data_IF_546965966693
#
_entry.id   IF_546965966693
#
_cell.length_a   1.000
_cell.length_b   1.000
_cell.length_c   1.000
_cell.angle_alpha   90.00
_cell.angle_beta   90.00
_cell.angle_gamma   90.00
#
_symmetry.space_group_name_H-M   'P 1'
#
loop_
_entity.id
_entity.type
_entity.pdbx_description
1 polymer ?
#
# COMPACT_ATOMS: atom_id res chain seq x y z
N UNK A 1 4.96 -17.93 12.12
CA UNK A 1 4.49 -16.26 11.57
C UNK A 1 3.89 -16.24 10.29
N UNK A 2 2.82 -15.30 10.71
CA UNK A 2 1.56 -14.91 9.24
C UNK A 2 2.26 -15.19 8.14
N UNK A 3 1.86 -15.97 7.09
CA UNK A 3 2.26 -15.56 6.02
C UNK A 3 1.27 -14.61 5.13
N UNK A 4 2.35 -13.22 5.02
CA UNK A 4 2.14 -12.05 4.48
C UNK A 4 2.09 -11.80 3.20
N UNK A 5 2.45 -13.22 2.38
CA UNK A 5 2.89 -13.21 1.20
C UNK A 5 1.40 -14.06 0.21
N UNK A 6 0.59 -14.77 1.01
CA UNK A 6 -0.61 -15.39 0.24
C UNK A 6 -2.28 -14.41 1.21
N UNK A 7 -3.06 -14.32 0.07
CA UNK A 7 -4.18 -13.24 0.13
C UNK A 7 -4.81 -14.22 1.51
N UNK A 8 -5.33 -15.32 1.65
CA UNK A 8 -6.21 -16.24 2.36
C UNK A 8 -5.90 -15.81 3.64
N UNK A 9 -4.40 -15.85 3.84
CA UNK A 9 -4.03 -15.47 5.19
C UNK A 9 -3.43 -14.20 5.76
N UNK A 10 -3.42 -13.67 4.86
CA UNK A 10 -2.92 -12.03 5.05
C UNK A 10 -4.71 -11.43 5.43
N UNK A 11 -5.72 -11.51 4.76
CA UNK A 11 -7.22 -11.69 4.98
C UNK A 11 -7.38 -12.11 6.44
N UNK A 12 -7.14 -13.18 7.02
CA UNK A 12 -7.66 -14.10 8.20
C UNK A 12 -6.74 -13.15 9.36
N UNK A 13 -5.29 -12.62 9.18
CA UNK A 13 -5.21 -12.00 10.28
C UNK A 13 -5.55 -11.25 10.20
N UNK A 14 -5.96 -9.93 9.00
CA UNK A 14 -6.38 -8.48 9.23
C UNK A 14 -7.90 -8.81 9.93
N UNK A 15 -8.86 -9.57 9.48
CA UNK A 15 -9.87 -9.61 10.37
C UNK A 15 -10.08 -10.08 11.55
N UNK A 16 -8.71 -10.81 12.23
CA UNK A 16 -8.63 -11.32 13.70
C UNK A 16 -7.94 -10.39 14.26
N UNK A 17 -7.52 -8.78 13.75
CA UNK A 17 -6.99 -7.92 14.44
C UNK A 17 -8.35 -6.61 14.28
N UNK A 18 -9.21 -7.03 13.61
CA UNK A 18 -10.03 -6.11 13.82
C UNK A 18 -10.71 -5.06 12.48
N UNK A 19 -9.62 -5.53 11.43
CA UNK A 19 -9.65 -4.74 10.03
C UNK A 19 -10.74 -5.89 9.40
N UNK A 20 -11.24 -4.75 9.00
CA UNK A 20 -12.76 -4.96 7.92
C UNK A 20 -11.86 -5.07 6.73
N UNK A 21 -12.01 -6.07 5.85
CA UNK A 21 -11.35 -6.49 4.65
C UNK A 21 -12.18 -5.98 3.26
N UNK A 22 -12.01 -4.93 2.37
CA UNK A 22 -13.39 -5.19 1.06
C UNK A 22 -12.76 -5.96 0.22
N UNK A 23 -14.24 -6.16 -0.44
CA UNK A 23 -14.07 -7.07 -1.46
C UNK A 23 -13.22 -6.84 -2.51
N UNK A 24 -12.72 -5.37 -3.29
CA UNK A 24 -11.85 -4.54 -3.88
C UNK A 24 -10.70 -4.93 -3.76
N UNK A 25 -10.17 -5.10 -1.91
CA UNK A 25 -8.89 -5.01 -1.30
C UNK A 25 -7.91 -6.04 -2.19
N UNK A 26 -6.68 -5.70 -3.11
CA UNK A 26 -5.79 -6.91 -2.84
C UNK A 26 -4.97 -6.96 -2.21
N UNK A 27 -3.96 -8.20 -2.05
CA UNK A 27 -3.18 -8.69 -0.86
C UNK A 27 -2.15 -7.43 -0.60
N UNK A 28 -1.41 -6.34 -1.31
CA UNK A 28 -0.44 -5.16 -1.15
C UNK A 28 -1.85 -4.19 -0.52
N UNK A 29 -2.83 -3.64 0.10
CA UNK A 29 -3.92 -3.36 0.48
C UNK A 29 -3.78 -3.87 1.93
N UNK A 30 -4.25 -4.71 1.57
CA UNK A 30 -4.61 -5.91 2.98
C UNK A 30 -3.44 -5.73 4.03
N UNK A 31 -1.72 -6.18 3.58
CA UNK A 31 -0.50 -6.05 4.25
C UNK A 31 -0.63 -4.59 4.73
N UNK A 32 -0.49 -3.34 4.31
CA UNK A 32 -0.33 -2.03 4.35
C UNK A 32 -1.40 -1.96 5.68
N UNK A 33 -2.64 -1.80 5.76
CA UNK A 33 -3.72 -1.81 6.85
C UNK A 33 -3.11 -2.42 7.74
N UNK A 34 -2.98 -3.80 8.17
CA UNK A 34 -2.18 -4.49 8.84
C UNK A 34 -0.72 -4.00 9.98
N UNK A 35 -0.12 -3.21 8.67
CA UNK A 35 0.87 -2.33 8.97
C UNK A 35 0.32 -1.58 9.31
N UNK A 36 -0.45 -0.53 8.87
CA UNK A 36 -0.95 0.81 10.19
C UNK A 36 -1.65 0.21 11.31
N UNK A 37 -2.88 -0.59 11.00
CA UNK A 37 -3.08 -0.72 12.75
C UNK A 37 -2.18 -1.29 13.90
N UNK A 38 -1.34 -2.16 13.53
CA UNK A 38 -0.15 -2.71 14.13
C UNK A 38 0.56 -2.21 14.59
N UNK A 39 1.76 -1.39 13.57
CA UNK A 39 3.02 -0.81 13.83
C UNK A 39 2.93 0.78 13.81
N UNK A 40 1.78 1.18 13.41
CA UNK A 40 2.39 3.25 13.13
C UNK A 40 2.27 3.37 14.61
N UNK A 41 1.52 3.51 15.69
CA UNK A 41 1.30 4.08 17.03
C UNK A 41 2.53 3.66 17.71
N UNK A 42 3.42 2.60 17.36
CA UNK A 42 4.66 2.00 17.64
C UNK A 42 5.94 3.05 17.61
N UNK A 43 5.90 3.79 16.51
CA UNK A 43 6.72 4.58 15.81
C UNK A 43 7.04 6.09 16.13
N UNK A 44 7.86 5.64 17.62
CA UNK A 44 7.78 6.99 18.38
C UNK A 44 8.80 7.88 17.87
N UNK A 45 10.32 7.17 17.80
CA UNK A 45 11.11 7.87 16.92
C UNK A 45 11.49 7.83 15.54
N UNK A 46 12.18 8.70 15.17
CA UNK A 46 12.42 9.02 13.64
C UNK A 46 12.51 7.83 12.29
N UNK A 47 11.36 7.04 12.36
CA UNK A 47 11.99 5.46 11.69
C UNK A 47 11.27 5.77 10.30
N UNK A 48 12.04 5.59 8.84
CA UNK A 48 11.45 5.42 7.55
C UNK A 48 11.03 3.86 7.56
N UNK A 49 9.80 3.47 6.95
CA UNK A 49 9.44 2.66 6.58
C UNK A 49 9.16 3.01 4.83
N UNK A 50 9.83 1.61 4.40
CA UNK A 50 9.92 1.38 2.76
C UNK A 50 9.37 -0.21 2.13
N UNK A 51 9.13 0.47 1.00
CA UNK A 51 9.23 -1.23 0.12
C UNK A 51 7.75 -1.22 -0.14
N UNK A 52 6.68 -0.78 0.40
CA UNK A 52 5.31 -0.50 -0.19
C UNK A 52 4.66 -1.43 -1.41
N UNK A 53 3.41 -1.91 -1.14
CA UNK A 53 3.34 -2.67 -2.24
C UNK A 53 2.76 -1.47 -3.30
N UNK A 54 3.30 -2.23 -4.60
CA UNK A 54 2.57 -1.60 -5.95
C UNK A 54 1.44 -0.81 -5.78
N UNK A 55 0.13 -1.87 -5.56
CA UNK A 55 -1.26 -1.51 -5.26
C UNK A 55 -1.48 -0.73 -4.85
N UNK A 56 -1.01 -0.35 -3.62
CA UNK A 56 -1.33 1.34 -3.01
C UNK A 56 -0.33 2.21 -2.97
N UNK A 57 0.52 2.17 -4.44
CA UNK A 57 1.69 3.22 -4.77
C UNK A 57 1.17 3.59 -6.18
N UNK A 58 0.61 4.21 -6.57
CA UNK A 58 -0.03 4.16 -8.19
C UNK A 58 1.44 4.33 -8.99
N UNK A 59 1.58 6.02 -8.34
CA UNK A 59 2.67 7.27 -8.88
C UNK A 59 4.16 6.92 -8.57
N UNK A 60 4.03 5.69 -7.48
CA UNK A 60 5.40 5.23 -7.08
C UNK A 60 5.99 4.10 -8.38
N UNK A 61 7.52 4.37 -8.85
CA UNK A 61 8.41 3.47 -9.14
C UNK A 61 8.19 1.91 -8.95
N UNK A 62 8.07 1.08 -9.56
CA UNK A 62 8.21 -0.14 -9.33
C UNK A 62 9.89 -0.94 -8.61
N UNK A 63 10.00 -1.47 -7.84
CA UNK A 63 11.55 -2.09 -7.66
C UNK A 63 12.08 -2.84 -8.97
N UNK A 64 13.24 -2.30 -9.24
CA UNK A 64 13.76 -3.17 -10.74
C UNK A 64 13.84 -4.76 -9.76
N UNK A 65 14.07 -5.10 -8.48
CA UNK A 65 14.22 -6.55 -8.31
C UNK A 65 12.74 -7.48 -7.90
N UNK A 66 12.12 -6.43 -7.17
CA UNK A 66 10.57 -6.50 -7.04
C UNK A 66 9.74 -6.13 -7.62
N UNK A 67 9.39 -6.44 -8.28
CA UNK A 67 7.93 -5.43 -9.26
C UNK A 67 6.86 -5.44 -8.22
N UNK A 68 6.20 -6.34 -7.48
CA UNK A 68 5.41 -6.09 -6.73
C UNK A 68 5.61 -5.34 -5.43
N UNK A 69 6.66 -4.54 -5.01
CA UNK A 69 6.94 -3.42 -4.19
C UNK A 69 7.24 -2.14 -5.15
N UNK A 70 7.40 -1.21 -4.32
CA UNK A 70 7.56 0.22 -5.03
C UNK A 70 8.86 1.08 -4.21
N UNK A 71 9.53 1.90 -4.75
CA UNK A 71 10.63 2.13 -4.20
C UNK A 71 9.54 3.75 -3.50
N UNK A 72 9.06 3.09 -2.68
CA UNK A 72 8.64 4.47 -1.82
C UNK A 72 8.89 4.07 -0.05
N UNK A 73 8.63 5.66 0.48
CA UNK A 73 8.86 5.53 1.85
C UNK A 73 7.68 6.34 2.37
N UNK A 74 7.71 6.09 4.03
CA UNK A 74 7.05 6.90 4.62
C UNK A 74 8.10 7.04 5.68
N UNK A 75 7.86 8.21 6.89
CA UNK A 75 8.58 9.21 7.52
C UNK A 75 7.52 9.25 8.81
N UNK A 76 7.94 8.41 10.02
CA UNK A 76 6.85 8.57 10.96
C UNK A 76 7.78 9.41 12.26
N UNK A 77 7.23 10.41 12.92
CA UNK A 77 7.86 10.45 14.29
C UNK A 77 6.47 10.27 15.54
N UNK A 78 6.94 9.83 16.48
CA UNK A 78 5.47 10.17 17.54
C UNK A 78 4.22 9.47 17.20
N UNK A 79 4.82 8.05 16.32
CA UNK A 79 3.17 7.51 15.98
C UNK A 79 2.65 8.42 14.84
N UNK A 80 2.58 9.00 14.33
CA UNK A 80 2.48 9.50 12.63
C UNK A 80 3.03 9.72 11.47
N UNK A 81 2.63 9.74 10.94
CA UNK A 81 3.30 10.08 9.34
C UNK A 81 3.62 11.68 9.04
N UNK A 82 4.62 12.13 8.88
CA UNK A 82 5.48 13.10 8.68
C UNK A 82 5.83 13.40 7.59
N UNK A 83 5.91 12.65 6.69
CA UNK A 83 6.64 12.39 5.45
C UNK A 83 6.51 11.50 4.61
N UNK A 84 5.77 11.88 3.30
CA UNK A 84 6.15 10.89 1.79
C UNK A 84 7.06 10.81 0.71
N UNK A 85 7.78 9.63 0.30
CA UNK A 85 8.39 9.81 -1.17
C UNK A 85 8.85 8.85 -0.99
N UNK A 86 8.65 8.93 -2.89
CA UNK A 86 9.11 7.47 -3.76
C UNK A 86 9.81 8.21 -5.04
N UNK A 87 10.68 7.01 -5.87
CA UNK A 87 11.15 7.51 -6.60
C UNK A 87 9.79 7.33 -7.86
N UNK A 88 9.79 8.79 -8.55
CA UNK A 88 8.82 9.45 -9.60
C UNK A 88 9.30 7.91 -10.60
N UNK A 89 7.41 7.64 -10.49
CA UNK A 89 7.22 6.87 -12.14
C UNK A 89 7.00 7.79 -13.50
N UNK A 90 8.08 7.56 -13.81
CA UNK A 90 8.53 7.93 -15.11
C UNK A 90 7.86 7.41 -16.26
N UNK A 91 7.80 6.20 -16.40
CA UNK A 91 7.34 5.56 -17.89
C UNK A 91 5.87 5.95 -17.94
N UNK A 92 5.86 6.26 -19.01
CA UNK A 92 4.17 6.68 -19.42
C UNK A 92 3.44 5.98 -19.66
N UNK A 93 3.87 4.73 -20.25
CA UNK A 93 2.78 3.02 -20.63
C UNK A 93 2.93 2.70 -19.35
N UNK A 94 3.48 2.23 -18.29
CA UNK A 94 3.33 1.99 -17.00
C UNK A 94 1.87 3.01 -16.08
N UNK A 95 2.66 4.49 -16.03
CA UNK A 95 1.50 5.52 -15.74
C UNK A 95 -0.12 5.10 -16.07
N UNK A 96 -0.38 5.00 -17.04
CA UNK A 96 -1.57 4.89 -18.16
C UNK A 96 -2.25 3.78 -17.79
N UNK A 97 -1.42 2.94 -17.10
CA UNK A 97 -1.87 1.27 -17.15
C UNK A 97 -2.61 1.57 -15.52
N UNK A 98 -2.02 2.01 -14.89
CA UNK A 98 -2.30 2.26 -13.57
C UNK A 98 -3.59 3.31 -13.36
N UNK A 99 -3.34 4.17 -13.86
CA UNK A 99 -4.53 5.04 -14.15
C UNK A 99 -5.88 4.61 -14.68
N UNK A 100 -6.02 3.40 -15.88
CA UNK A 100 -7.11 2.83 -16.11
C UNK A 100 -7.38 1.54 -14.72
N UNK A 101 -6.49 0.81 -14.09
CA UNK A 101 -6.80 -0.01 -12.94
C UNK A 101 -7.34 1.15 -11.90
N UNK A 102 -6.98 2.22 -11.62
CA UNK A 102 -7.75 3.11 -10.78
C UNK A 102 -8.91 3.65 -10.99
N UNK A 103 -8.94 4.00 -12.13
CA UNK A 103 -10.56 4.37 -13.21
C UNK A 103 -11.59 3.15 -12.82
N UNK A 104 -10.38 1.45 -12.62
CA UNK A 104 -11.76 0.72 -12.50
C UNK A 104 -11.82 0.72 -10.98
N UNK A 105 -11.03 0.59 -10.21
CA UNK A 105 -11.36 0.35 -8.99
C UNK A 105 -12.37 1.35 -8.25
N UNK A 106 -12.53 2.65 -8.82
CA UNK A 106 -13.41 3.33 -8.28
C UNK A 106 -14.70 3.00 -8.68
N UNK A 107 -15.02 2.51 -9.96
CA UNK A 107 -16.00 1.90 -10.71
C UNK A 107 -16.30 0.98 -9.86
N UNK A 108 -15.44 0.49 -9.15
CA UNK A 108 -16.06 -0.94 -8.36
C UNK A 108 -16.47 -0.15 -6.53
N UNK A 109 -16.16 1.25 -7.09
CA UNK A 109 -16.71 1.58 -5.75
C UNK A 109 -15.50 2.15 -4.43
N UNK A 110 -14.31 2.00 -5.09
CA UNK A 110 -13.47 2.77 -3.83
C UNK A 110 -13.36 4.35 -4.10
N UNK A 111 -13.71 5.36 -3.34
CA UNK A 111 -13.90 6.37 -2.94
C UNK A 111 -12.34 7.38 -2.94
N UNK A 112 -11.66 6.53 -2.80
CA UNK A 112 -10.03 7.11 -2.39
C UNK A 112 -9.70 6.99 -3.54
N UNK A 113 -9.92 6.02 -4.73
CA UNK A 113 -9.11 5.77 -6.36
C UNK A 113 -8.77 7.63 -6.73
N UNK A 114 -7.79 7.48 -7.37
CA UNK A 114 -8.02 8.75 -7.91
C UNK A 114 -8.92 9.20 -9.11
N UNK A 115 -8.68 10.43 -9.72
CA UNK A 115 -9.51 10.82 -10.73
C UNK A 115 -8.22 11.66 -11.48
N UNK A 116 -8.24 11.14 -12.55
CA UNK A 116 -7.16 11.76 -13.95
C UNK A 116 -7.75 11.59 -15.08
#
# INVERSE_FOLDING_TARGET
>A
MADLDNFDAAKALAESIGITVEKSWGLGRIVTEIFDEVAEAHLIQPTFITEYPAEVSPLARRNDVNPEITDRFEFFIGGREIGNGFSELNDAEDQAERFQEQVNAKAAGDDEAMFL
#
